data_IF_127221484655
#
_entry.id   IF_127221484655
#
_cell.length_a   1.000
_cell.length_b   1.000
_cell.length_c   1.000
_cell.angle_alpha   90.00
_cell.angle_beta   90.00
_cell.angle_gamma   90.00
#
_symmetry.space_group_name_H-M   'P 1'
#
loop_
_entity.id
_entity.type
_entity.pdbx_description
1 polymer ?
#
# COMPACT_ATOMS: atom_id res chain seq x y z
N UNK A 1 78.79 75.75 -12.23
CA UNK A 1 78.50 74.77 -10.83
C UNK A 1 77.22 73.90 -11.07
N UNK A 2 77.28 72.87 -11.43
CA UNK A 2 76.09 72.13 -11.44
C UNK A 2 75.66 71.80 -10.08
N UNK A 3 74.20 72.14 -9.26
CA UNK A 3 73.79 70.66 -9.14
C UNK A 3 72.01 70.37 -9.00
N UNK A 4 71.51 69.39 -9.40
CA UNK A 4 69.96 69.77 -9.48
C UNK A 4 69.64 69.02 -8.07
N UNK A 5 68.30 68.88 -7.56
CA UNK A 5 67.53 68.70 -6.77
C UNK A 5 67.29 67.68 -5.93
N UNK A 6 67.18 67.17 -5.15
CA UNK A 6 66.96 66.07 -4.19
C UNK A 6 65.82 65.29 -4.33
N UNK A 7 65.98 63.17 -5.00
CA UNK A 7 64.66 63.10 -5.30
C UNK A 7 63.58 63.07 -4.12
N UNK A 8 62.53 63.31 -4.06
CA UNK A 8 61.23 63.31 -3.94
C UNK A 8 60.76 62.03 -4.44
N UNK A 9 60.87 60.54 -3.57
CA UNK A 9 60.23 59.77 -4.20
C UNK A 9 59.01 59.34 -4.05
N UNK A 10 58.39 59.92 -4.99
CA UNK A 10 56.82 60.08 -5.69
C UNK A 10 56.79 58.38 -5.97
N UNK A 11 56.10 58.05 -5.35
CA UNK A 11 55.24 56.84 -5.62
C UNK A 11 54.54 57.15 -6.58
N UNK A 12 55.41 56.24 -7.93
CA UNK A 12 54.77 56.15 -9.18
C UNK A 12 53.60 55.27 -9.54
N UNK A 13 52.97 55.44 -9.25
CA UNK A 13 51.30 54.69 -9.74
C UNK A 13 51.09 54.07 -10.85
N UNK A 14 52.45 53.58 -11.35
CA UNK A 14 52.56 53.43 -13.04
C UNK A 14 51.62 51.85 -13.58
N UNK A 15 50.06 52.15 -13.72
CA UNK A 15 49.39 50.77 -14.02
C UNK A 15 49.33 49.62 -13.49
N UNK A 16 48.39 49.37 -13.04
CA UNK A 16 47.50 48.56 -13.63
C UNK A 16 46.27 49.16 -14.33
N UNK A 17 46.02 48.11 -15.29
CA UNK A 17 45.56 48.75 -17.08
C UNK A 17 44.47 49.30 -16.86
N UNK A 18 43.87 49.68 -15.77
CA UNK A 18 42.42 49.53 -15.45
C UNK A 18 41.63 50.95 -15.14
N UNK A 19 41.03 51.13 -16.83
CA UNK A 19 40.65 52.56 -17.17
C UNK A 19 39.65 52.92 -16.03
N UNK A 20 39.25 54.11 -16.19
CA UNK A 20 37.76 54.92 -15.13
C UNK A 20 36.54 54.34 -16.09
N UNK A 21 36.61 53.57 -17.03
CA UNK A 21 35.72 53.06 -17.88
C UNK A 21 36.41 51.30 -17.63
N UNK A 22 36.54 50.90 -17.06
CA UNK A 22 36.64 49.73 -16.65
C UNK A 22 36.02 49.39 -15.57
N UNK A 23 36.25 50.22 -14.53
CA UNK A 23 35.54 50.35 -13.07
C UNK A 23 34.15 50.57 -13.30
N UNK A 24 33.51 51.39 -14.05
CA UNK A 24 31.94 51.82 -14.39
C UNK A 24 31.98 50.50 -14.78
N UNK A 25 32.33 49.66 -15.88
CA UNK A 25 31.22 49.05 -16.36
C UNK A 25 31.52 47.41 -15.23
N UNK A 26 32.40 47.30 -14.61
CA UNK A 26 32.33 46.57 -13.53
C UNK A 26 31.36 46.37 -12.44
N UNK A 27 31.42 47.80 -11.92
CA UNK A 27 30.20 48.24 -11.19
C UNK A 27 28.39 48.10 -11.72
N UNK A 28 28.43 48.29 -13.00
CA UNK A 28 27.31 47.89 -14.20
C UNK A 28 27.21 46.42 -13.97
N UNK A 29 28.13 45.36 -13.94
CA UNK A 29 27.87 43.82 -14.00
C UNK A 29 27.26 43.87 -13.02
N UNK A 30 28.34 44.51 -11.54
CA UNK A 30 27.81 43.81 -9.88
C UNK A 30 26.40 44.25 -9.68
N UNK A 31 25.87 45.70 -10.19
CA UNK A 31 24.17 46.16 -9.86
C UNK A 31 23.23 44.91 -10.43
N UNK A 32 23.74 44.59 -11.97
CA UNK A 32 22.86 43.82 -12.73
C UNK A 32 22.98 42.22 -12.24
N UNK A 33 23.80 41.93 -11.70
CA UNK A 33 23.77 40.75 -11.12
C UNK A 33 22.94 40.33 -10.24
N UNK A 34 23.21 41.73 -9.07
CA UNK A 34 22.55 42.20 -7.67
C UNK A 34 21.09 42.20 -8.03
N UNK A 35 20.81 42.17 -9.29
CA UNK A 35 19.28 42.91 -9.53
C UNK A 35 18.67 41.31 -10.00
N UNK A 36 19.06 40.40 -10.19
CA UNK A 36 18.90 39.24 -10.82
C UNK A 36 18.94 37.88 -9.70
N UNK A 37 20.13 38.44 -8.50
CA UNK A 37 19.81 37.23 -7.52
C UNK A 37 18.97 38.20 -6.67
N UNK A 38 18.50 39.28 -5.88
CA UNK A 38 17.23 39.75 -5.55
C UNK A 38 16.18 39.39 -6.10
N UNK A 39 15.54 39.31 -7.33
CA UNK A 39 14.63 38.54 -8.30
C UNK A 39 14.29 36.93 -7.83
N UNK A 40 15.35 36.46 -8.30
CA UNK A 40 15.80 34.95 -7.88
C UNK A 40 15.19 34.78 -6.46
N UNK A 41 16.00 35.37 -5.34
CA UNK A 41 14.94 35.36 -3.99
C UNK A 41 13.78 35.10 -3.57
N UNK A 42 13.27 36.73 -4.23
CA UNK A 42 11.96 36.66 -3.79
C UNK A 42 11.23 35.62 -4.36
N UNK A 43 11.62 35.23 -6.02
CA UNK A 43 10.43 33.91 -6.53
C UNK A 43 10.98 32.61 -6.07
N UNK A 44 11.93 32.27 -5.26
CA UNK A 44 12.50 30.77 -4.51
C UNK A 44 11.41 31.16 -3.51
N UNK A 45 11.22 32.49 -2.71
CA UNK A 45 10.46 32.96 -1.35
C UNK A 45 8.97 32.62 -1.72
N UNK A 46 8.60 33.15 -3.09
CA UNK A 46 7.25 32.83 -3.08
C UNK A 46 7.07 31.23 -2.99
N UNK A 47 7.59 30.51 -4.02
CA UNK A 47 7.57 29.05 -4.30
C UNK A 47 7.51 28.23 -3.42
N UNK A 48 8.52 28.99 -1.91
CA UNK A 48 8.32 27.67 -0.46
C UNK A 48 7.17 28.33 0.37
N UNK A 49 6.15 29.71 0.05
CA UNK A 49 5.46 29.64 0.97
C UNK A 49 4.20 28.69 0.12
N UNK A 50 4.45 28.76 -1.68
CA UNK A 50 3.30 27.79 -1.71
C UNK A 50 3.49 26.27 -1.65
N UNK A 51 4.73 25.93 -1.44
CA UNK A 51 5.34 24.63 -1.67
C UNK A 51 4.56 24.58 0.32
N UNK A 52 5.28 25.22 1.31
CA UNK A 52 4.19 25.39 2.92
C UNK A 52 3.25 24.95 3.00
N UNK A 53 2.20 26.00 1.85
CA UNK A 53 0.43 26.13 1.70
C UNK A 53 0.33 24.63 0.78
N UNK A 54 0.91 24.00 0.52
CA UNK A 54 0.63 22.68 -0.40
C UNK A 54 1.26 21.76 0.60
N UNK A 55 2.39 21.63 0.94
CA UNK A 55 2.86 21.15 2.06
C UNK A 55 1.84 20.57 3.63
N UNK A 56 0.94 21.74 3.11
CA UNK A 56 0.21 21.39 4.65
C UNK A 56 -0.03 19.98 4.82
N UNK A 57 -0.23 19.50 6.32
CA UNK A 57 -0.36 18.02 6.63
C UNK A 57 -1.63 17.47 5.87
N UNK A 58 -1.60 16.08 5.72
CA UNK A 58 -2.98 15.26 5.08
C UNK A 58 -3.74 15.49 5.40
N UNK A 59 -4.80 16.08 4.37
CA UNK A 59 -5.89 16.85 4.95
C UNK A 59 -6.84 15.88 5.96
N UNK A 60 -7.77 16.88 7.03
CA UNK A 60 -7.79 16.13 7.94
C UNK A 60 -9.23 14.90 7.95
N UNK A 61 -9.68 15.17 6.74
CA UNK A 61 -10.45 14.23 5.92
C UNK A 61 -9.22 13.06 5.69
N UNK A 62 -8.37 13.21 4.79
CA UNK A 62 -7.70 11.67 4.97
C UNK A 62 -7.09 11.01 5.73
N UNK A 63 -6.97 11.56 7.02
CA UNK A 63 -6.50 11.19 8.40
C UNK A 63 -8.07 9.76 8.96
N UNK A 64 -8.78 10.66 8.90
CA UNK A 64 -10.15 10.12 9.43
C UNK A 64 -10.58 9.10 8.27
N UNK A 65 -10.17 9.20 7.12
CA UNK A 65 -10.45 8.23 6.37
C UNK A 65 -9.56 7.01 6.21
N UNK A 66 -8.29 7.16 6.40
CA UNK A 66 -7.24 6.04 7.11
C UNK A 66 -8.08 5.17 8.34
N UNK A 67 -8.34 6.32 9.27
CA UNK A 67 -8.99 5.40 10.46
C UNK A 67 -10.40 4.85 9.99
N UNK A 68 -10.96 5.33 9.43
CA UNK A 68 -12.29 4.31 8.84
C UNK A 68 -11.77 2.90 8.27
N UNK A 69 -11.07 3.14 7.24
CA UNK A 69 -10.35 1.96 6.68
C UNK A 69 -10.04 0.81 7.58
N UNK A 70 -9.09 1.52 8.64
CA UNK A 70 -8.63 0.12 9.57
C UNK A 70 -9.98 -0.51 10.56
N UNK A 71 -10.73 0.46 10.93
CA UNK A 71 -11.91 -0.13 11.61
C UNK A 71 -12.39 -0.99 10.72
N UNK A 72 -12.21 -0.85 9.67
CA UNK A 72 -13.26 -1.83 8.44
C UNK A 72 -12.46 -2.79 7.81
N UNK A 73 -11.19 -2.94 8.30
CA UNK A 73 -10.47 -4.14 8.31
C UNK A 73 -10.20 -5.04 9.46
N UNK A 74 -10.52 -4.13 10.52
CA UNK A 74 -10.48 -5.43 11.59
C UNK A 74 -11.66 -5.28 11.78
N UNK A 75 -13.20 -5.12 11.38
CA UNK A 75 -14.15 -5.53 11.57
C UNK A 75 -14.36 -7.16 10.08
N UNK A 76 -14.01 -6.87 9.17
CA UNK A 76 -13.38 -7.67 7.89
C UNK A 76 -12.89 -9.14 9.14
N UNK A 77 -11.49 -8.78 9.08
CA UNK A 77 -10.93 -9.94 10.32
C UNK A 77 -11.44 -10.58 11.07
N UNK A 78 -11.91 -9.88 11.69
CA UNK A 78 -13.20 -10.40 12.56
C UNK A 78 -14.18 -11.58 12.11
N UNK A 79 -14.87 -11.11 11.22
CA UNK A 79 -16.12 -11.77 10.28
C UNK A 79 -15.28 -13.03 9.57
N UNK A 80 -14.17 -12.50 9.14
CA UNK A 80 -13.19 -13.97 8.60
C UNK A 80 -12.63 -14.70 9.17
N UNK A 81 -12.66 -14.75 10.62
CA UNK A 81 -11.90 -15.65 11.21
C UNK A 81 -13.42 -16.37 11.80
N UNK A 82 -14.99 -16.02 11.59
CA UNK A 82 -15.50 -16.19 12.42
C UNK A 82 -16.28 -17.37 11.10
N UNK A 83 -16.37 -17.04 9.84
CA UNK A 83 -16.32 -17.93 8.96
C UNK A 83 -15.21 -19.18 8.49
N UNK A 84 -13.93 -18.99 8.48
CA UNK A 84 -13.37 -19.81 9.17
C UNK A 84 -13.78 -21.09 10.08
N UNK A 85 -14.11 -20.54 11.42
CA UNK A 85 -14.58 -21.58 12.59
C UNK A 85 -16.08 -22.41 11.98
N UNK A 86 -16.66 -21.49 11.22
CA UNK A 86 -18.56 -22.22 11.12
C UNK A 86 -17.75 -23.23 9.70
N UNK A 87 -17.26 -22.84 8.98
CA UNK A 87 -16.55 -23.99 7.89
C UNK A 87 -16.04 -25.29 8.50
N UNK A 88 -15.10 -24.94 9.37
CA UNK A 88 -14.43 -26.45 10.21
C UNK A 88 -15.57 -26.86 10.77
N UNK A 89 -16.68 -26.68 11.16
CA UNK A 89 -17.69 -27.03 12.10
C UNK A 89 -18.28 -27.70 11.28
N UNK A 90 -19.17 -27.22 10.08
CA UNK A 90 -19.55 -27.97 8.78
C UNK A 90 -19.00 -28.99 8.34
N UNK A 91 -17.71 -28.87 7.71
CA UNK A 91 -16.56 -30.28 7.56
C UNK A 91 -16.56 -31.04 8.14
N UNK A 92 -16.32 -30.60 9.64
CA UNK A 92 -16.74 -31.67 10.82
C UNK A 92 -18.44 -32.50 10.60
N UNK A 93 -19.46 -32.05 10.50
CA UNK A 93 -20.60 -32.00 10.50
C UNK A 93 -20.78 -33.03 9.09
N UNK A 94 -19.90 -32.56 7.79
CA UNK A 94 -19.91 -33.40 6.54
C UNK A 94 -19.35 -34.56 6.80
N UNK A 95 -18.90 -34.80 7.12
CA UNK A 95 -17.95 -35.92 7.46
C UNK A 95 -18.47 -37.10 8.59
N UNK A 96 -19.61 -36.13 9.50
CA UNK A 96 -20.16 -37.41 10.06
C UNK A 96 -21.27 -38.07 9.50
N UNK A 97 -21.82 -37.02 8.74
CA UNK A 97 -23.01 -37.66 7.96
C UNK A 97 -22.63 -38.61 6.62
N UNK A 98 -21.24 -38.10 5.99
CA UNK A 98 -20.85 -39.02 4.93
C UNK A 98 -20.71 -40.68 6.09
N UNK A 99 -19.97 -40.75 6.98
CA UNK A 99 -20.22 -41.92 8.03
C UNK A 99 -21.37 -42.34 7.96
N UNK A 100 -22.47 -41.82 8.79
CA UNK A 100 -24.18 -42.38 9.00
C UNK A 100 -24.35 -42.53 7.45
N UNK A 101 -24.58 -42.40 6.03
CA UNK A 101 -24.63 -42.46 5.29
C UNK A 101 -23.87 -43.98 4.59
N UNK A 102 -22.41 -43.79 4.55
CA UNK A 102 -22.24 -45.03 4.35
C UNK A 102 -22.49 -46.56 5.38
N UNK A 103 -22.63 -46.25 6.96
CA UNK A 103 -23.42 -46.90 7.81
C UNK A 103 -24.38 -47.53 6.92
N UNK A 104 -25.95 -46.74 6.61
CA UNK A 104 -26.95 -47.22 6.23
C UNK A 104 -26.94 -47.42 4.89
N UNK A 105 -26.51 -47.49 4.39
CA UNK A 105 -26.12 -47.73 2.29
C UNK A 105 -25.31 -49.42 2.94
N UNK A 106 -24.52 -49.87 4.14
CA UNK A 106 -24.47 -51.26 4.29
C UNK A 106 -25.24 -51.83 4.85
N UNK A 107 -26.01 -51.14 5.67
CA UNK A 107 -26.99 -51.91 6.31
C UNK A 107 -28.37 -52.39 5.64
N UNK A 108 -28.51 -51.10 4.12
CA UNK A 108 -29.48 -51.61 3.50
C UNK A 108 -29.27 -52.69 2.41
N UNK A 109 -28.26 -52.60 1.95
CA UNK A 109 -27.78 -53.68 1.58
C UNK A 109 -27.46 -54.85 2.18
N UNK A 110 -27.39 -55.09 3.60
CA UNK A 110 -27.53 -56.35 4.61
C UNK A 110 -28.80 -56.63 4.39
N UNK A 111 -30.02 -55.96 4.86
CA UNK A 111 -31.07 -56.41 4.70
C UNK A 111 -31.94 -57.16 3.43
N UNK A 112 -31.26 -56.15 2.39
CA UNK A 112 -31.87 -56.86 1.21
C UNK A 112 -31.35 -58.06 0.75
N UNK A 113 -29.58 -58.46 1.22
CA UNK A 113 -29.66 -59.95 1.10
C UNK A 113 -30.09 -60.75 1.85
N UNK A 114 -30.56 -60.35 3.24
CA UNK A 114 -31.47 -60.98 4.53
C UNK A 114 -32.76 -61.67 3.71
N UNK A 115 -33.81 -60.63 2.72
CA UNK A 115 -35.01 -60.15 2.18
C UNK A 115 -35.03 -61.39 1.32
N UNK A 116 -33.60 -61.57 0.16
CA UNK A 116 -33.59 -62.81 -0.49
C UNK A 116 -33.33 -64.04 -0.35
N UNK A 117 -32.29 -64.10 0.97
CA UNK A 117 -32.53 -65.37 1.03
C UNK A 117 -33.54 -66.14 2.29
N UNK A 118 -34.39 -65.13 2.62
CA UNK A 118 -35.63 -65.81 2.93
C UNK A 118 -36.89 -65.69 2.01
N UNK A 119 -37.09 -65.73 0.76
CA UNK A 119 -37.69 -65.94 -0.45
C UNK A 119 -38.20 -67.27 -0.59
N UNK A 120 -36.96 -67.67 -0.62
CA UNK A 120 -37.30 -69.11 -1.21
C UNK A 120 -37.90 -70.19 0.27
N UNK A 121 -37.71 -69.76 1.08
CA UNK A 121 -38.78 -70.16 2.49
C UNK A 121 -40.01 -70.20 2.53
N UNK A 122 -40.31 -68.79 1.88
CA UNK A 122 -41.73 -68.56 2.08
C UNK A 122 -42.80 -69.45 0.80
N UNK A 123 -41.55 -69.47 -0.37
CA UNK A 123 -41.85 -70.29 -1.70
C UNK A 123 -42.69 -71.61 -1.11
N UNK A 124 -41.87 -72.40 -0.39
CA UNK A 124 -42.45 -73.32 0.34
C UNK A 124 -43.32 -73.70 1.21
N UNK A 125 -43.60 -72.42 1.58
CA UNK A 125 -44.98 -72.54 2.45
C UNK A 125 -46.23 -72.96 1.93
N UNK A 126 -46.70 -72.97 0.46
CA UNK A 126 -47.63 -73.69 0.07
C UNK A 126 -47.58 -74.97 -0.23
N UNK A 127 -48.38 -74.95 1.39
CA UNK A 127 -48.99 -76.68 1.37
C UNK A 127 -49.79 -76.40 0.20
N UNK A 128 -50.14 -77.16 -0.18
CA UNK A 128 -51.17 -77.82 -1.08
C UNK A 128 -52.39 -78.45 -0.20
N UNK A 129 -53.33 -78.10 0.34
CA UNK A 129 -54.42 -78.78 0.90
C UNK A 129 -54.58 -79.42 0.03
N UNK A 130 -54.61 -80.67 -0.36
CA UNK A 130 -55.37 -81.41 -1.55
C UNK A 130 -56.41 -81.70 -1.03
N UNK A 131 -57.79 -81.68 -0.87
CA UNK A 131 -58.81 -82.04 -1.12
C UNK A 131 -59.61 -82.67 -1.75
N UNK A 132 -59.55 -84.14 -1.40
CA UNK A 132 -60.20 -85.23 -2.22
C UNK A 132 -59.61 -86.51 -2.17
#
# INVERSE_FOLDING_TARGET
MANQPSDDEVFDFSKNEFTQENLINALNEMVHEYRKLSQTFEEVKAENMDLKNSSVEPSTVQLGETDSLQIELSKLKTENQSLRLRSCELESKNERLNQVMGSWTQSSVSLSKLQEAQKPLNDKSGLGFNVG
#
